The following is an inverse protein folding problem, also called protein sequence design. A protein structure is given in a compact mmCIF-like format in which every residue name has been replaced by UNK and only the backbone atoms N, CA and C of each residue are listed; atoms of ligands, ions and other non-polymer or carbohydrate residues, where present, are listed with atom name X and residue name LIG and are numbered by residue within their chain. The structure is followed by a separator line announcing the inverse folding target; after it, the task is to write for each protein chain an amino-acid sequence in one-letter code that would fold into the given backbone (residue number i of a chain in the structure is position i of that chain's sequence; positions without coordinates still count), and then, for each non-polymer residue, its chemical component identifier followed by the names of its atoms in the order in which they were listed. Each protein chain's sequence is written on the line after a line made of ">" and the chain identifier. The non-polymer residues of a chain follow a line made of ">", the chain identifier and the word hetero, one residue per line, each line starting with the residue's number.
data_IF_265069852422
#
_entry.id   IF_265069852422
#
_cell.length_a   1.000
_cell.length_b   1.000
_cell.length_c   1.000
_cell.angle_alpha   90.00
_cell.angle_beta   90.00
_cell.angle_gamma   90.00
#
_symmetry.space_group_name_H-M   'P 1'
#
loop_
_entity.id
_entity.type
_entity.pdbx_description
1 polymer ?
#
# COMPACT_ATOMS: atom_id res chain seq x y z
N UNK A 1 -15.62 12.09 21.99
CA UNK A 1 -14.07 11.38 21.20
C UNK A 1 -12.90 12.44 21.14
N UNK A 2 -11.39 12.01 21.77
CA UNK A 2 -10.68 12.91 22.21
C UNK A 2 -9.50 12.98 21.11
N UNK A 3 -9.55 14.14 20.87
CA UNK A 3 -9.00 14.81 19.24
C UNK A 3 -7.75 14.01 18.49
N UNK A 4 -7.34 13.45 19.14
CA UNK A 4 -5.84 12.75 19.12
C UNK A 4 -6.25 11.62 18.77
N UNK A 5 -7.36 11.08 19.16
CA UNK A 5 -8.16 9.80 18.26
C UNK A 5 -8.83 9.72 16.89
N UNK A 6 -8.95 10.49 16.45
CA UNK A 6 -9.07 11.20 15.30
C UNK A 6 -8.09 11.00 14.57
N UNK A 7 -7.56 11.80 14.75
CA UNK A 7 -6.23 11.72 13.81
C UNK A 7 -5.89 10.77 13.69
N UNK A 8 -5.41 9.49 14.30
CA UNK A 8 -4.89 8.55 14.02
C UNK A 8 -5.68 7.46 13.64
N UNK A 9 -7.22 7.59 13.52
CA UNK A 9 -8.10 6.92 12.92
C UNK A 9 -8.27 7.52 11.39
N UNK A 10 -7.83 8.69 11.01
CA UNK A 10 -7.98 9.25 10.09
C UNK A 10 -6.90 8.89 9.53
N UNK A 11 -5.59 8.98 10.08
CA UNK A 11 -4.30 8.67 8.97
C UNK A 11 -4.37 6.78 8.49
N UNK A 12 -4.62 5.66 9.68
CA UNK A 12 -5.32 4.60 9.41
C UNK A 12 -5.96 4.87 8.39
N UNK A 13 -7.42 4.73 8.19
CA UNK A 13 -7.98 4.85 7.05
C UNK A 13 -7.41 5.96 5.58
N UNK A 14 -6.73 6.86 6.00
CA UNK A 14 -6.35 7.26 4.63
C UNK A 14 -5.24 6.58 4.16
N UNK A 15 -4.42 5.66 4.73
CA UNK A 15 -3.23 4.73 4.35
C UNK A 15 -3.84 3.35 3.72
N UNK A 16 -5.23 3.10 4.62
CA UNK A 16 -5.38 1.51 3.90
C UNK A 16 -6.00 2.26 2.42
N UNK A 17 -6.83 2.90 2.39
CA UNK A 17 -7.60 4.21 0.90
C UNK A 17 -6.26 3.64 -0.10
N UNK A 18 -5.25 4.20 0.50
CA UNK A 18 -3.76 4.59 -0.45
C UNK A 18 -3.13 2.89 -1.02
N UNK A 19 -2.91 1.69 0.06
CA UNK A 19 -2.99 0.47 0.00
C UNK A 19 -3.72 -0.10 -1.22
N UNK A 20 -5.51 0.05 -1.07
CA UNK A 20 -6.37 -0.26 -2.04
C UNK A 20 -6.32 0.17 -3.38
N UNK A 21 -5.84 1.20 -3.49
CA UNK A 21 -5.99 2.13 -4.52
C UNK A 21 -4.62 1.28 -5.23
N UNK A 22 -3.36 1.57 -4.73
CA UNK A 22 -2.46 0.40 -5.34
C UNK A 22 -2.83 -0.42 -5.86
N UNK A 23 -3.59 -1.35 -4.95
CA UNK A 23 -3.87 -2.79 -5.66
C UNK A 23 -4.76 -2.78 -6.85
N UNK A 24 -5.63 -2.43 -7.01
CA UNK A 24 -6.50 -1.89 -7.77
C UNK A 24 -6.20 -1.50 -9.19
N UNK A 25 -5.53 -0.30 -9.08
CA UNK A 25 -4.50 -0.07 -10.13
C UNK A 25 -3.77 -1.06 -11.09
N UNK A 26 -2.67 -1.80 -9.59
CA UNK A 26 -2.33 -2.66 -9.99
C UNK A 26 -2.65 -3.89 -10.86
N UNK A 27 -4.20 -4.42 -10.57
CA UNK A 27 -4.91 -5.32 -10.63
C UNK A 27 -5.54 -5.22 -11.79
N UNK A 28 -6.72 -3.69 -12.03
CA UNK A 28 -7.25 -3.69 -13.13
C UNK A 28 -6.26 -3.34 -14.42
N UNK A 29 -4.90 -2.24 -13.97
CA UNK A 29 -4.12 -2.01 -14.78
C UNK A 29 -3.75 -3.06 -15.95
N UNK A 30 -3.32 -4.13 -14.92
CA UNK A 30 -2.50 -5.19 -15.35
C UNK A 30 -3.75 -6.31 -16.29
N UNK A 31 -5.16 -6.47 -16.04
CA UNK A 31 -6.17 -7.10 -16.66
C UNK A 31 -6.74 -6.31 -18.29
N UNK A 32 -6.33 -4.99 -17.74
CA UNK A 32 -6.91 -4.39 -18.84
C UNK A 32 -5.47 -4.10 -19.99
N UNK A 33 -4.19 -4.38 -19.44
CA UNK A 33 -3.07 -4.31 -20.40
C UNK A 33 -3.01 -5.61 -21.19
N UNK A 34 -3.37 -6.82 -20.58
CA UNK A 34 -3.24 -8.31 -20.74
C UNK A 34 -4.72 -8.25 -21.90
N UNK A 35 -5.87 -6.89 -22.26
CA UNK A 35 -6.61 -6.46 -23.19
C UNK A 35 -6.24 -6.03 -24.00
N UNK A 36 -4.86 -5.23 -24.47
CA UNK A 36 -4.58 -4.45 -25.43
C UNK A 36 -4.65 -3.18 -25.25
N UNK A 37 -5.57 -2.58 -23.92
CA UNK A 37 -5.99 -1.37 -24.08
C UNK A 37 -4.80 -0.34 -23.38
N UNK A 38 -4.66 0.43 -23.91
CA UNK A 38 -3.19 1.36 -23.73
C UNK A 38 -2.94 1.75 -22.35
N UNK A 39 -4.38 2.32 -21.93
CA UNK A 39 -4.33 2.63 -20.43
C UNK A 39 -4.14 1.91 -19.62
N UNK A 40 -4.55 0.10 -19.92
CA UNK A 40 -3.87 -0.36 -18.51
C UNK A 40 -2.53 -0.49 -18.64
N UNK A 41 -1.63 -0.38 -19.20
CA UNK A 41 -0.32 -0.36 -19.23
C UNK A 41 0.39 1.00 -18.85
N UNK A 42 -0.26 1.72 -19.21
CA UNK A 42 0.14 3.19 -18.51
C UNK A 42 -0.26 3.05 -16.67
N UNK A 43 -1.36 2.44 -16.50
CA UNK A 43 -1.64 2.20 -15.02
C UNK A 43 -0.52 1.26 -14.41
N UNK A 44 -0.07 0.29 -15.00
CA UNK A 44 1.00 -0.58 -14.44
C UNK A 44 2.00 0.13 -14.18
N UNK A 45 2.49 0.85 -15.63
CA UNK A 45 3.89 1.21 -15.99
C UNK A 45 3.99 2.88 -14.72
N UNK A 46 2.43 3.57 -14.60
CA UNK A 46 2.89 4.07 -13.40
C UNK A 46 3.53 3.80 -11.95
N UNK A 47 2.45 2.43 -11.70
CA UNK A 47 2.99 1.65 -10.59
C UNK A 47 4.44 1.21 -10.30
N UNK A 48 4.80 0.94 -11.57
CA UNK A 48 6.48 0.46 -11.24
C UNK A 48 7.10 1.73 -11.37
N UNK A 49 7.20 2.75 -11.30
CA UNK A 49 7.53 3.57 -11.23
C UNK A 49 7.68 4.33 -10.06
N UNK A 50 6.32 4.82 -9.61
CA UNK A 50 5.58 5.28 -8.70
C UNK A 50 5.64 4.60 -7.27
N UNK A 51 5.05 3.12 -7.84
CA UNK A 51 4.80 2.30 -6.58
C UNK A 51 5.49 2.33 -5.16
N UNK A 52 7.04 2.43 -5.40
CA UNK A 52 8.09 2.63 -4.32
C UNK A 52 7.64 3.39 -3.72
N UNK A 53 7.50 4.98 -3.67
CA UNK A 53 7.31 6.35 -2.98
C UNK A 53 5.62 5.53 -2.64
N UNK A 54 4.80 5.10 -3.37
CA UNK A 54 3.51 5.16 -2.56
C UNK A 54 3.25 4.24 -1.69
N UNK A 55 3.91 3.04 -2.05
CA UNK A 55 4.29 1.81 -0.52
C UNK A 55 5.13 2.39 0.64
N UNK A 56 6.29 3.84 0.63
CA UNK A 56 6.88 4.14 1.81
C UNK A 56 6.30 5.11 2.33
N UNK A 57 5.57 6.44 1.84
CA UNK A 57 4.62 6.89 2.45
C UNK A 57 3.58 6.26 3.04
N UNK A 58 2.90 5.33 2.65
CA UNK A 58 2.02 4.65 3.55
C UNK A 58 2.88 3.77 4.39
N UNK A 59 3.78 3.38 4.39
CA UNK A 59 4.55 2.32 5.62
C UNK A 59 4.60 3.75 6.82
N UNK A 60 5.99 4.47 6.20
CA UNK A 60 5.99 6.05 7.20
C UNK A 60 4.20 6.33 8.15
N UNK A 61 3.03 6.14 7.60
CA UNK A 61 2.12 6.63 7.99
C UNK A 61 1.46 5.64 9.28
N UNK A 62 1.83 4.37 8.97
CA UNK A 62 1.09 2.96 9.58
C UNK A 62 2.24 3.00 10.57
N UNK A 63 3.63 3.42 10.61
CA UNK A 63 4.48 3.52 11.86
C UNK A 63 4.02 4.55 12.34
N UNK A 64 4.03 5.72 12.17
CA UNK A 64 3.62 6.64 12.60
C UNK A 64 2.15 6.79 13.73
N UNK A 65 1.27 6.00 13.01
CA UNK A 65 -0.03 5.25 13.95
C UNK A 65 0.03 4.52 14.81
N UNK A 66 1.00 3.63 14.19
CA UNK A 66 1.38 2.91 15.79
C UNK A 66 2.09 3.24 16.57
N UNK A 67 3.39 4.45 16.56
CA UNK A 67 3.76 5.38 17.67
C UNK A 67 2.80 6.17 18.67
N UNK A 68 1.83 6.44 17.59
CA UNK A 68 0.69 7.42 18.60
C UNK A 68 -0.09 6.40 19.51
N UNK A 69 -0.42 5.84 19.38
CA UNK A 69 -0.94 4.24 20.10
C UNK A 69 -0.37 4.06 21.29
N UNK A 70 0.98 4.54 21.32
CA UNK A 70 1.63 4.37 22.62
C UNK A 70 1.45 5.21 23.64
N UNK A 71 1.22 5.05 24.97
CA UNK A 71 1.07 3.94 25.73
C UNK A 71 -0.34 3.23 25.35
N UNK A 72 -0.67 1.78 25.11
CA UNK A 72 -1.92 1.15 24.34
C UNK A 72 -2.92 1.17 25.72
N UNK A 73 -2.98 2.07 26.66
CA UNK A 73 -3.47 2.27 27.46
C UNK A 73 -5.16 1.94 27.55
N UNK A 74 -5.77 2.52 26.26
CA UNK A 74 -7.34 2.29 26.16
C UNK A 74 -7.68 0.68 25.01
N UNK A 75 -8.38 0.04 25.20
CA UNK A 75 -9.00 -0.82 23.94
C UNK A 75 -8.80 -0.29 22.41
N UNK A 76 -9.76 0.40 22.25
CA UNK A 76 -9.44 1.74 21.08
C UNK A 76 -8.10 1.67 20.29
N UNK A 77 -7.20 2.45 21.17
CA UNK A 77 -5.62 2.00 20.44
C UNK A 77 -5.18 0.66 20.66
N UNK A 78 -5.66 -0.21 21.41
CA UNK A 78 -5.13 -1.77 21.32
C UNK A 78 -5.87 -2.55 19.31
N UNK A 79 -6.96 -2.20 19.13
CA UNK A 79 -7.65 -2.12 18.71
C UNK A 79 -6.73 -1.46 17.08
N UNK A 80 -6.91 -0.14 17.17
CA UNK A 80 -5.92 0.76 15.62
C UNK A 80 -4.58 0.13 15.70
N UNK A 81 -3.42 -0.27 16.82
CA UNK A 81 -2.16 -0.27 16.80
C UNK A 81 -2.52 -2.05 15.73
N UNK A 82 -3.73 -2.82 16.40
CA UNK A 82 -3.55 -4.42 15.63
C UNK A 82 -3.68 -4.23 14.40
N UNK A 83 -4.85 -3.42 13.91
CA UNK A 83 -5.38 -3.28 12.59
C UNK A 83 -4.18 -2.43 11.84
N UNK A 84 -3.35 -1.43 12.03
CA UNK A 84 -2.00 -0.80 11.65
C UNK A 84 -0.91 -2.13 11.50
N UNK A 85 -0.63 -3.10 12.35
CA UNK A 85 0.28 -4.02 12.10
C UNK A 85 -0.53 -5.18 10.81
N UNK A 86 -1.48 -5.51 11.00
CA UNK A 86 -2.22 -6.45 10.20
C UNK A 86 -1.83 -5.74 8.72
N UNK A 87 -2.21 -4.31 8.65
CA UNK A 87 -2.00 -3.78 7.14
C UNK A 87 -1.07 -3.35 6.73
N UNK A 88 0.15 -3.50 7.63
CA UNK A 88 1.69 -3.47 7.27
C UNK A 88 1.90 -4.64 6.56
N UNK A 89 1.64 -6.20 7.32
CA UNK A 89 1.88 -7.39 6.86
C UNK A 89 1.60 -7.47 5.72
N UNK A 90 0.33 -7.25 5.52
CA UNK A 90 -0.61 -7.05 4.05
C UNK A 90 0.36 -6.41 2.77
N UNK A 91 0.66 -4.88 3.40
CA UNK A 91 1.51 -4.34 2.16
C UNK A 91 2.67 -4.55 2.14
N UNK A 92 3.08 -5.32 2.93
CA UNK A 92 4.80 -6.02 2.32
C UNK A 92 4.65 -6.98 1.51
N UNK A 93 3.61 -8.07 2.22
CA UNK A 93 2.96 -9.12 1.00
C UNK A 93 2.86 -8.73 -0.55
N UNK A 94 1.92 -8.06 -0.59
CA UNK A 94 1.66 -7.39 -2.07
C UNK A 94 2.60 -6.87 -2.66
N UNK A 95 3.13 -5.68 -1.85
CA UNK A 95 4.82 -4.91 -2.67
C UNK A 95 5.73 -5.88 -3.01
N UNK A 96 5.69 -6.90 -2.60
CA UNK A 96 6.93 -7.91 -2.31
C UNK A 96 6.25 -8.29 -4.00
N UNK A 97 5.05 -8.97 -4.13
CA UNK A 97 3.96 -10.21 -5.05
C UNK A 97 4.49 -8.71 -6.61
N UNK A 98 4.36 -7.38 -6.37
CA UNK A 98 4.31 -6.74 -7.31
C UNK A 98 5.79 -6.54 -8.03
N UNK A 99 6.76 -5.83 -7.23
CA UNK A 99 7.90 -6.02 -6.88
C UNK A 99 8.76 -7.16 -7.54
N UNK A 100 8.07 -8.10 -7.65
CA UNK A 100 8.56 -9.49 -8.08
C UNK A 100 8.10 -9.51 -9.83
N UNK A 101 6.95 -9.25 -9.73
CA UNK A 101 6.73 -9.04 -11.32
C UNK A 101 7.39 -8.55 -11.94
N UNK A 102 7.50 -6.98 -11.75
CA UNK A 102 8.16 -6.36 -12.86
C UNK A 102 9.89 -6.59 -12.38
N UNK A 103 10.77 -7.00 -11.47
CA UNK A 103 11.59 -8.01 -11.91
C UNK A 103 12.06 -8.80 -12.62
N UNK A 104 11.43 -9.97 -12.60
CA UNK A 104 11.01 -11.00 -13.86
C UNK A 104 10.93 -10.06 -15.08
N UNK A 105 9.82 -9.46 -15.47
CA UNK A 105 9.84 -8.51 -16.60
C UNK A 105 10.91 -8.01 -16.86
N UNK A 106 11.68 -7.16 -16.26
CA UNK A 106 12.91 -6.55 -16.74
C UNK A 106 13.77 -7.41 -16.77
N UNK A 107 13.84 -8.58 -15.89
CA UNK A 107 15.27 -9.46 -16.31
C UNK A 107 15.13 -10.13 -18.31
N UNK A 108 13.66 -10.55 -18.29
CA UNK A 108 12.94 -11.29 -19.54
C UNK A 108 13.89 -10.25 -21.07
N UNK A 109 13.05 -8.42 -20.37
CA UNK A 109 13.87 -7.95 -21.47
C UNK A 109 15.47 -7.41 -22.08
N UNK A 110 15.81 -7.75 -20.71
CA UNK A 110 17.53 -7.52 -21.22
C UNK A 110 18.16 -9.19 -21.67
N UNK A 111 17.33 -10.21 -21.67
CA UNK A 111 17.69 -11.24 -22.25
C UNK A 111 17.58 -11.44 -23.71
N UNK A 112 16.17 -10.63 -23.90
CA UNK A 112 15.57 -11.05 -25.07
C UNK A 112 16.11 -10.00 -26.55
#
# INVERSE_FOLDING_TARGET
>A
MNTKENYIKLSLWASIAIDIILVICFVLGFALGLCSVEFGFLMVGFIFRFGAYIVTTSIIMKILAILLCIPLDTNDKRGYFTVALSALFRLVIVSGLVYGIYYIGKVMTEVG
#
